data_IF_260086445819
#
_entry.id   IF_260086445819
#
_cell.length_a   1.000
_cell.length_b   1.000
_cell.length_c   1.000
_cell.angle_alpha   90.00
_cell.angle_beta   90.00
_cell.angle_gamma   90.00
#
_symmetry.space_group_name_H-M   'P 1'
#
loop_
_entity.id
_entity.type
_entity.pdbx_description
1 polymer ?
#
# COMPACT_ATOMS: atom_id res chain seq x y z
N UNK A 1 7.65 -14.84 14.64
CA UNK A 1 6.43 -14.93 13.81
C UNK A 1 6.13 -13.16 13.82
N UNK A 2 6.26 -12.51 12.71
CA UNK A 2 5.95 -11.59 12.30
C UNK A 2 4.49 -11.03 12.14
N UNK A 3 4.33 -10.77 13.58
CA UNK A 3 2.73 -10.25 13.65
C UNK A 3 3.40 -8.68 13.98
N UNK A 4 2.47 -8.05 13.25
CA UNK A 4 2.59 -6.35 13.78
C UNK A 4 1.39 -5.72 14.08
N UNK A 5 1.65 -5.03 15.01
CA UNK A 5 0.16 -3.99 15.36
C UNK A 5 1.19 -2.30 15.35
N UNK A 6 -0.16 -2.10 14.69
CA UNK A 6 0.10 -0.18 14.35
C UNK A 6 -1.00 0.26 14.90
N UNK A 7 -0.95 1.26 15.40
CA UNK A 7 -2.00 2.48 16.19
C UNK A 7 -1.53 3.71 15.28
N UNK A 8 -2.54 4.32 14.99
CA UNK A 8 -3.16 5.33 14.38
C UNK A 8 -3.55 6.41 15.09
N UNK A 9 -3.29 7.86 14.89
CA UNK A 9 -3.93 8.79 15.15
C UNK A 9 -4.39 9.75 14.16
N UNK A 10 -5.82 10.42 14.06
CA UNK A 10 -6.08 10.34 12.81
C UNK A 10 -6.37 11.95 13.35
N UNK A 11 -5.75 13.16 12.40
CA UNK A 11 -6.79 14.01 12.47
C UNK A 11 -7.14 15.06 11.64
N UNK A 12 -8.25 15.66 11.31
CA UNK A 12 -8.78 16.17 9.66
C UNK A 12 -9.28 17.28 10.24
N UNK A 13 -9.14 18.09 9.38
CA UNK A 13 -9.80 19.81 9.43
C UNK A 13 -10.25 19.91 7.97
N UNK A 14 -11.96 20.58 8.36
CA UNK A 14 -12.77 21.15 6.80
C UNK A 14 -13.22 22.14 7.45
N UNK A 15 -12.55 23.09 6.51
CA UNK A 15 -13.41 24.83 7.12
C UNK A 15 -13.29 24.89 8.36
N UNK A 16 -13.56 24.94 9.24
CA UNK A 16 -13.74 25.49 10.72
C UNK A 16 -13.69 24.65 11.59
N UNK A 17 -14.19 23.59 11.18
CA UNK A 17 -14.30 22.30 12.03
C UNK A 17 -13.17 21.35 11.84
N UNK A 18 -12.75 20.36 12.76
CA UNK A 18 -11.64 19.99 13.13
C UNK A 18 -12.34 18.55 13.60
N UNK A 19 -11.49 16.95 13.49
CA UNK A 19 -11.73 15.88 13.91
C UNK A 19 -10.79 15.05 14.74
N UNK A 20 -10.56 14.32 15.50
CA UNK A 20 -9.47 13.39 15.79
C UNK A 20 -10.25 12.35 16.02
N UNK A 21 -9.24 11.85 15.75
CA UNK A 21 -9.38 10.23 15.63
C UNK A 21 -8.45 9.20 16.31
N UNK A 22 -8.68 7.84 16.71
CA UNK A 22 -7.51 6.86 16.30
C UNK A 22 -8.21 5.09 16.10
N UNK A 23 -6.92 4.47 15.38
CA UNK A 23 -7.52 3.09 15.24
C UNK A 23 -6.64 2.77 15.03
N UNK A 24 -6.86 1.02 14.73
CA UNK A 24 -5.61 0.28 15.04
C UNK A 24 -5.78 -1.01 13.89
N UNK A 25 -4.42 -1.39 13.72
CA UNK A 25 -4.27 -2.12 12.35
C UNK A 25 -3.50 -3.43 13.14
N UNK A 26 -3.76 -4.80 12.19
CA UNK A 26 -3.11 -5.40 12.73
C UNK A 26 -2.87 -6.73 11.38
N UNK A 27 -1.51 -6.62 11.43
CA UNK A 27 -0.65 -7.37 10.25
C UNK A 27 -0.22 -9.21 10.39
N UNK A 28 -0.34 -9.77 9.62
CA UNK A 28 0.50 -10.63 9.85
C UNK A 28 0.93 -10.97 8.33
N UNK A 29 2.29 -12.01 8.47
CA UNK A 29 2.89 -12.45 7.36
C UNK A 29 3.60 -13.38 7.35
N UNK A 30 3.65 -14.21 6.70
CA UNK A 30 4.87 -15.46 6.47
C UNK A 30 5.35 -15.88 4.99
N UNK A 31 6.47 -16.52 5.25
CA UNK A 31 7.36 -16.94 4.27
C UNK A 31 6.77 -19.05 3.75
N UNK A 32 5.97 -19.28 2.92
CA UNK A 32 5.86 -20.39 2.10
C UNK A 32 6.54 -20.63 1.30
N UNK A 33 7.77 -21.16 1.45
CA UNK A 33 8.47 -21.54 0.25
C UNK A 33 9.56 -20.67 -0.09
N UNK A 34 9.06 -20.03 -1.61
CA UNK A 34 9.40 -18.78 -2.49
C UNK A 34 8.40 -17.26 -2.11
N UNK A 35 7.19 -18.09 -1.50
CA UNK A 35 5.82 -16.88 -1.41
C UNK A 35 6.08 -15.89 -0.23
N UNK A 36 5.83 -15.15 -0.60
CA UNK A 36 5.26 -14.55 0.89
C UNK A 36 3.68 -13.54 0.75
N UNK A 37 3.38 -14.78 1.98
CA UNK A 37 1.58 -14.21 2.14
C UNK A 37 1.14 -13.45 3.18
N UNK A 38 0.53 -12.33 2.94
CA UNK A 38 0.48 -11.20 4.18
C UNK A 38 -1.30 -11.26 4.64
N UNK A 39 -1.18 -11.02 5.44
CA UNK A 39 -2.88 -10.53 5.88
C UNK A 39 -2.75 -9.35 7.26
N UNK A 40 -3.91 -8.58 6.58
CA UNK A 40 -3.77 -7.03 7.09
C UNK A 40 -5.13 -6.91 6.99
N UNK A 41 -5.46 -6.64 8.58
CA UNK A 41 -7.08 -6.32 9.34
C UNK A 41 -6.93 -4.43 9.22
N UNK A 42 -7.04 -3.51 9.35
CA UNK A 42 -7.28 -2.20 9.26
C UNK A 42 -8.59 -1.66 10.04
N UNK A 43 -8.20 -0.96 10.66
CA UNK A 43 -9.34 -0.25 11.68
C UNK A 43 -10.02 -0.89 12.58
N UNK A 44 -9.11 -2.19 13.10
CA UNK A 44 -9.40 -3.19 14.00
C UNK A 44 -10.06 -2.52 15.71
N UNK A 45 -11.38 -2.60 16.18
CA UNK A 45 -12.48 -3.13 15.55
C UNK A 45 -13.19 -2.23 14.51
N UNK A 46 -12.91 -0.72 15.02
CA UNK A 46 -13.36 0.19 14.00
C UNK A 46 -12.06 1.14 14.57
N UNK A 47 -11.88 2.47 13.65
CA UNK A 47 -11.45 3.63 13.91
C UNK A 47 -12.65 4.07 14.02
N UNK A 48 -12.19 5.36 14.95
CA UNK A 48 -13.01 6.37 15.24
C UNK A 48 -13.15 7.91 15.02
N UNK A 49 -13.46 8.88 14.75
CA UNK A 49 -13.33 10.24 14.49
C UNK A 49 -14.24 10.69 15.21
N UNK A 50 -14.30 11.51 15.87
CA UNK A 50 -14.59 12.40 16.76
C UNK A 50 -14.44 14.09 16.15
N UNK A 51 -15.80 14.63 15.75
CA UNK A 51 -15.84 16.24 15.37
C UNK A 51 -16.09 17.36 16.58
N UNK A 52 -15.16 18.51 16.69
CA UNK A 52 -15.62 18.86 17.41
C UNK A 52 -17.26 19.66 17.82
N UNK A 53 -17.96 19.64 16.96
CA UNK A 53 -19.37 19.40 16.39
C UNK A 53 -20.38 18.08 17.35
N UNK A 54 -19.29 17.44 18.13
CA UNK A 54 -19.99 16.02 18.96
C UNK A 54 -20.17 15.30 17.56
N UNK A 55 -20.34 14.83 16.84
CA UNK A 55 -20.45 14.29 15.48
C UNK A 55 -19.00 12.95 15.56
N UNK A 56 -20.09 11.63 15.86
CA UNK A 56 -18.86 10.61 15.41
C UNK A 56 -19.07 9.98 14.28
N UNK A 57 -18.04 9.87 13.58
CA UNK A 57 -17.67 8.79 12.51
C UNK A 57 -16.52 7.48 12.67
N UNK A 58 -17.15 6.49 12.48
CA UNK A 58 -16.35 5.45 12.28
C UNK A 58 -16.36 4.67 11.32
N UNK A 59 -15.05 4.38 10.75
CA UNK A 59 -14.17 3.64 9.82
C UNK A 59 -14.43 1.71 9.97
N UNK A 60 -15.28 1.27 9.19
CA UNK A 60 -15.24 0.12 9.64
C UNK A 60 -14.00 -0.77 9.12
N UNK A 61 -13.74 -2.27 9.78
CA UNK A 61 -12.55 -3.16 9.46
C UNK A 61 -12.58 -3.46 7.79
N UNK A 62 -11.67 -3.69 7.20
CA UNK A 62 -11.34 -4.00 6.38
C UNK A 62 -10.04 -4.70 6.42
N UNK A 63 -10.40 -6.21 5.53
CA UNK A 63 -9.26 -7.11 5.38
C UNK A 63 -8.43 -6.95 4.15
N UNK A 64 -7.26 -7.12 4.43
CA UNK A 64 -6.43 -7.33 2.68
C UNK A 64 -5.60 -8.88 2.81
N UNK A 65 -6.08 -9.01 1.94
CA UNK A 65 -4.45 -10.22 2.04
C UNK A 65 -4.16 -10.35 0.36
N UNK A 66 -2.61 -10.54 0.77
CA UNK A 66 -1.66 -10.17 -0.43
C UNK A 66 -0.70 -11.29 -0.04
N UNK A 67 -0.27 -11.97 -2.00
CA UNK A 67 0.45 -12.96 -2.25
C UNK A 67 1.93 -12.26 -2.92
N UNK A 68 3.11 -12.30 -3.09
CA UNK A 68 3.62 -11.61 -3.56
C UNK A 68 4.78 -13.52 -4.11
N UNK A 69 5.45 -13.82 -5.24
CA UNK A 69 5.87 -14.81 -5.56
C UNK A 69 6.72 -14.11 -6.16
N UNK A 70 8.24 -14.44 -6.49
CA UNK A 70 9.53 -14.27 -7.15
C UNK A 70 9.56 -15.40 -8.38
N UNK A 71 9.65 -15.34 -9.30
CA UNK A 71 9.63 -15.85 -10.74
C UNK A 71 11.10 -15.82 -11.25
N UNK A 72 11.79 -16.38 -11.01
CA UNK A 72 13.33 -16.73 -11.43
C UNK A 72 13.42 -17.27 -13.07
N UNK A 73 13.53 -15.98 -13.64
CA UNK A 73 13.59 -16.68 -15.21
C UNK A 73 14.77 -16.62 -15.64
N UNK A 74 15.48 -16.36 -15.29
CA UNK A 74 17.13 -16.08 -15.67
C UNK A 74 18.05 -16.23 -15.16
N UNK A 75 18.87 -16.90 -14.51
CA UNK A 75 19.65 -17.17 -13.54
C UNK A 75 21.39 -16.33 -13.69
N UNK A 76 21.21 -16.57 -14.88
CA UNK A 76 22.22 -16.08 -16.31
C UNK A 76 22.19 -14.49 -16.25
N UNK A 77 21.24 -14.06 -15.95
CA UNK A 77 20.90 -12.43 -17.06
C UNK A 77 19.92 -11.33 -16.09
N UNK A 78 20.51 -11.82 -14.48
CA UNK A 78 20.44 -10.71 -12.88
C UNK A 78 19.33 -10.25 -13.37
N UNK A 79 18.11 -10.88 -13.59
CA UNK A 79 17.15 -10.33 -14.23
C UNK A 79 16.07 -11.04 -13.02
N UNK A 80 14.76 -10.63 -11.64
CA UNK A 80 14.38 -11.72 -11.32
C UNK A 80 12.81 -10.69 -10.83
N UNK A 81 11.79 -10.99 -11.43
CA UNK A 81 10.65 -11.36 -11.85
C UNK A 81 9.57 -11.45 -10.67
N UNK A 82 9.08 -10.37 -10.27
CA UNK A 82 8.18 -10.32 -8.86
C UNK A 82 6.57 -10.26 -9.23
N UNK A 83 5.82 -11.40 -8.90
CA UNK A 83 4.57 -11.14 -9.10
C UNK A 83 3.54 -10.95 -7.55
N UNK A 84 2.69 -9.88 -7.76
CA UNK A 84 1.78 -9.59 -6.85
C UNK A 84 0.80 -9.72 -6.57
N UNK A 85 0.19 -10.56 -5.92
CA UNK A 85 -1.82 -10.00 -5.69
C UNK A 85 -2.20 -9.53 -4.27
N UNK A 86 -3.21 -8.90 -4.58
CA UNK A 86 -3.77 -8.55 -3.28
C UNK A 86 -5.41 -8.46 -3.50
N UNK A 87 -6.11 -8.98 -2.19
CA UNK A 87 -7.70 -8.88 -2.27
C UNK A 87 -7.67 -8.03 -1.04
N UNK A 88 -8.50 -6.64 -1.75
CA UNK A 88 -8.76 -6.06 -0.11
C UNK A 88 -10.59 -6.31 -0.41
N UNK A 89 -11.03 -6.58 1.21
CA UNK A 89 -12.49 -6.72 1.23
C UNK A 89 -13.08 -5.97 2.39
N UNK A 90 -14.28 -5.57 2.35
CA UNK A 90 -14.69 -4.71 3.63
C UNK A 90 -16.13 -5.06 3.46
N UNK A 91 -17.03 -4.66 4.57
CA UNK A 91 -18.45 -5.08 5.11
C UNK A 91 -18.75 -3.58 4.96
N UNK A 92 -19.50 -2.73 3.94
CA UNK A 92 -20.24 -1.90 3.80
C UNK A 92 -21.16 -1.75 3.55
N UNK A 93 -22.64 -0.83 4.30
CA UNK A 93 -23.80 -0.79 3.99
C UNK A 93 -24.14 0.20 3.03
N UNK A 94 -22.75 0.98 2.82
CA UNK A 94 -23.13 1.82 2.06
C UNK A 94 -22.63 1.80 0.23
N UNK A 95 -23.15 2.34 -0.62
CA UNK A 95 -22.53 2.55 -2.15
C UNK A 95 -20.94 2.71 -2.21
N UNK A 96 -20.42 1.80 -1.98
CA UNK A 96 -18.77 2.31 -2.35
C UNK A 96 -18.48 1.48 -3.61
N UNK A 97 -17.60 2.46 -4.48
CA UNK A 97 -17.33 1.78 -5.80
C UNK A 97 -16.44 0.58 -5.74
N UNK A 98 -17.11 -0.54 -5.89
CA UNK A 98 -16.14 -1.53 -5.40
C UNK A 98 -16.20 -2.58 -6.94
N UNK A 99 -15.18 -2.97 -7.06
CA UNK A 99 -14.75 -3.99 -8.37
C UNK A 99 -15.94 -5.25 -8.61
N UNK A 100 -16.08 -5.16 -7.29
CA UNK A 100 -16.86 -6.69 -6.95
C UNK A 100 -17.61 -6.40 -5.74
N UNK A 101 -18.85 -6.68 -5.76
CA UNK A 101 -20.15 -6.65 -4.84
C UNK A 101 -20.83 -7.47 -4.44
N UNK A 102 -20.91 -8.09 -3.65
CA UNK A 102 -21.95 -8.95 -3.07
C UNK A 102 -22.78 -8.81 -1.91
N UNK A 103 -23.93 -7.91 -1.77
CA UNK A 103 -24.50 -7.36 -0.59
C UNK A 103 -23.47 -6.32 -0.28
N UNK A 104 -23.33 -6.49 1.10
CA UNK A 104 -22.66 -5.20 1.96
C UNK A 104 -21.10 -5.65 1.72
N UNK A 105 -20.89 -6.92 1.70
CA UNK A 105 -19.61 -7.14 0.73
C UNK A 105 -18.59 -6.47 -0.30
N UNK A 106 -17.64 -5.94 -0.32
CA UNK A 106 -17.15 -5.54 -1.12
C UNK A 106 -16.06 -6.67 -1.59
N UNK A 107 -15.17 -6.45 -2.87
CA UNK A 107 -14.02 -7.53 -2.94
C UNK A 107 -13.14 -6.80 -4.12
N UNK A 108 -12.14 -6.17 -3.73
CA UNK A 108 -11.20 -4.96 -4.31
C UNK A 108 -9.94 -5.93 -5.32
N UNK A 109 -9.97 -6.62 -5.69
CA UNK A 109 -8.96 -7.37 -6.44
C UNK A 109 -7.61 -6.34 -7.27
N UNK A 110 -6.21 -6.53 -6.86
CA UNK A 110 -5.32 -5.69 -6.81
C UNK A 110 -4.28 -6.54 -7.60
N UNK A 111 -3.42 -6.45 -8.43
CA UNK A 111 -2.24 -7.44 -8.98
C UNK A 111 -1.04 -6.40 -9.59
N UNK A 112 -0.08 -7.09 -9.90
CA UNK A 112 0.93 -6.38 -10.66
C UNK A 112 2.50 -7.21 -10.71
N UNK A 113 3.63 -6.85 -11.53
CA UNK A 113 4.51 -7.50 -12.06
C UNK A 113 5.73 -5.97 -11.64
N UNK A 114 7.17 -7.01 -11.10
CA UNK A 114 7.92 -5.92 -11.21
C UNK A 114 9.43 -6.48 -11.21
N UNK A 115 9.91 -6.05 -12.33
CA UNK A 115 10.78 -6.92 -13.30
C UNK A 115 12.29 -5.66 -12.19
N UNK A 116 12.90 -6.68 -12.01
CA UNK A 116 13.96 -6.25 -11.42
C UNK A 116 15.49 -6.44 -12.02
N UNK A 117 16.20 -5.38 -12.93
CA UNK A 117 17.30 -5.90 -13.57
C UNK A 117 18.44 -5.26 -12.44
N UNK A 118 19.63 -6.37 -11.71
CA UNK A 118 20.92 -6.03 -11.47
C UNK A 118 20.45 -5.31 -10.02
N UNK A 119 19.98 -5.70 -9.38
CA UNK A 119 19.04 -5.14 -8.40
C UNK A 119 18.89 -3.67 -8.19
N UNK A 120 19.28 -2.71 -9.20
CA UNK A 120 19.54 -2.09 -9.36
C UNK A 120 18.31 -0.37 -10.22
N UNK A 121 17.75 -1.60 -10.67
CA UNK A 121 16.69 -0.86 -11.67
C UNK A 121 15.54 -1.65 -11.56
N UNK A 122 14.34 -0.85 -11.56
CA UNK A 122 12.74 -1.92 -11.24
C UNK A 122 12.32 -0.64 -11.87
N UNK A 123 10.98 -1.44 -12.74
CA UNK A 123 10.14 -1.76 -13.80
C UNK A 123 8.75 -2.22 -12.51
N UNK A 124 7.52 -2.09 -12.87
CA UNK A 124 6.31 -1.80 -11.98
C UNK A 124 5.56 -1.52 -13.19
N UNK A 125 4.22 -2.80 -13.35
CA UNK A 125 2.92 -2.18 -14.12
C UNK A 125 2.15 -3.59 -13.06
N UNK A 126 1.21 -2.76 -12.92
CA UNK A 126 -0.59 -3.33 -12.56
C UNK A 126 -1.46 -2.91 -12.41
N UNK A 127 -2.29 -3.02 -11.97
CA UNK A 127 -3.73 -2.60 -11.02
C UNK A 127 -3.80 -2.43 -9.69
N UNK A 128 -4.41 -1.61 -9.45
CA UNK A 128 -4.69 -1.44 -7.81
C UNK A 128 -6.24 -2.00 -7.69
N UNK A 129 -6.60 -1.49 -5.88
CA UNK A 129 -7.91 -1.97 -5.72
C UNK A 129 -8.88 -1.10 -6.28
N UNK A 130 -8.58 0.11 -6.42
CA UNK A 130 -9.18 1.13 -7.16
C UNK A 130 -9.66 0.83 -8.85
N UNK A 131 -8.93 -0.32 -9.18
CA UNK A 131 -8.97 -0.42 -10.68
C UNK A 131 -8.00 0.43 -11.54
N UNK A 132 -7.51 1.17 -11.19
CA UNK A 132 -6.75 2.31 -12.10
C UNK A 132 -5.43 1.12 -12.53
N UNK A 133 -5.18 1.56 -13.81
CA UNK A 133 -3.58 0.71 -13.79
C UNK A 133 -2.77 2.14 -13.75
N UNK A 134 -1.48 1.32 -12.92
CA UNK A 134 -0.34 1.55 -12.26
C UNK A 134 1.05 1.42 -12.92
N UNK A 135 1.99 2.51 -13.07
CA UNK A 135 3.49 1.83 -13.29
C UNK A 135 4.06 2.37 -12.52
N UNK A 136 5.18 2.24 -12.68
CA UNK A 136 6.88 2.69 -12.10
C UNK A 136 7.98 2.74 -12.51
N UNK A 137 8.66 3.16 -12.03
CA UNK A 137 10.16 3.06 -12.05
C UNK A 137 11.11 3.86 -10.90
N UNK A 138 12.17 2.35 -10.32
CA UNK A 138 12.96 2.39 -9.36
C UNK A 138 14.32 2.44 -9.86
N UNK A 139 14.90 2.97 -9.00
CA UNK A 139 16.47 2.78 -9.46
C UNK A 139 17.58 3.23 -7.99
N UNK A 140 18.53 2.27 -7.82
CA UNK A 140 19.16 2.03 -6.38
C UNK A 140 20.37 2.27 -6.57
N UNK A 141 21.07 2.92 -5.82
CA UNK A 141 22.58 3.43 -5.34
C UNK A 141 22.74 2.78 -4.56
N UNK A 142 23.67 2.25 -3.88
CA UNK A 142 24.35 1.97 -2.73
C UNK A 142 23.46 2.03 -1.49
N UNK A 143 23.32 3.47 -1.21
CA UNK A 143 22.50 4.51 -0.17
C UNK A 143 21.22 5.48 -0.69
N UNK A 144 21.67 5.57 -1.73
CA UNK A 144 20.39 6.22 -2.51
C UNK A 144 18.87 5.42 -3.31
N UNK A 145 17.89 5.40 -2.81
CA UNK A 145 16.80 4.94 -3.81
C UNK A 145 15.93 6.12 -4.23
N UNK A 146 15.71 5.81 -5.84
CA UNK A 146 14.89 7.21 -6.20
C UNK A 146 13.59 5.90 -6.95
N UNK A 147 12.33 6.58 -6.65
CA UNK A 147 10.94 5.31 -7.56
C UNK A 147 10.38 6.49 -8.07
N UNK A 148 9.46 6.58 -8.98
CA UNK A 148 8.44 7.47 -9.42
C UNK A 148 7.53 6.08 -9.93
N UNK A 149 6.32 6.89 -9.13
CA UNK A 149 4.87 6.00 -9.56
C UNK A 149 4.07 6.72 -10.24
N UNK A 150 3.47 6.63 -11.20
CA UNK A 150 2.57 6.96 -12.10
C UNK A 150 0.78 5.85 -11.73
N UNK A 151 -0.12 6.67 -11.62
CA UNK A 151 -1.49 6.11 -11.25
C UNK A 151 -2.29 6.74 -12.71
N UNK A 152 -2.98 6.04 -13.34
CA UNK A 152 -3.46 6.79 -14.57
C UNK A 152 -5.22 6.47 -13.99
N UNK A 153 -6.10 7.10 -13.08
CA UNK A 153 -7.10 6.99 -12.77
C UNK A 153 -8.51 7.03 -14.03
N UNK A 154 -9.04 5.48 -14.01
CA UNK A 154 -9.83 5.73 -15.15
C UNK A 154 -11.04 5.48 -14.69
N UNK A 155 -11.91 5.83 -13.65
CA UNK A 155 -13.20 6.36 -12.83
C UNK A 155 -13.05 7.70 -12.14
N UNK A 156 -12.11 8.65 -12.20
CA UNK A 156 -12.06 9.48 -11.13
C UNK A 156 -12.32 11.20 -12.40
N UNK A 157 -13.73 11.42 -13.39
CA UNK A 157 -13.86 12.07 -13.35
C UNK A 157 -13.25 13.93 -13.14
N UNK A 158 -12.87 13.84 -12.04
CA UNK A 158 -12.24 14.87 -11.45
C UNK A 158 -10.84 14.98 -11.02
N UNK A 159 -9.97 13.83 -10.53
CA UNK A 159 -9.01 13.72 -9.82
C UNK A 159 -7.40 13.63 -11.12
N UNK A 160 -8.10 13.12 -12.14
CA UNK A 160 -6.61 12.70 -13.23
C UNK A 160 -6.04 11.89 -12.62
N UNK A 161 -4.52 12.10 -13.70
CA UNK A 161 -3.56 11.19 -13.39
C UNK A 161 -2.61 11.93 -11.57
N UNK A 162 -2.47 10.67 -10.98
CA UNK A 162 -1.41 10.96 -10.05
C UNK A 162 0.13 10.37 -10.33
N UNK A 163 0.90 11.28 -9.90
CA UNK A 163 2.21 11.39 -10.68
C UNK A 163 3.02 11.24 -8.27
N UNK A 164 3.96 10.18 -8.47
CA UNK A 164 4.23 10.26 -6.98
C UNK A 164 6.36 9.56 -7.30
N UNK A 165 7.07 10.76 -6.39
CA UNK A 165 8.40 10.53 -6.69
C UNK A 165 8.44 10.50 -5.18
N UNK A 166 9.54 9.19 -4.58
CA UNK A 166 9.78 8.93 -3.42
C UNK A 166 11.38 8.58 -3.25
N UNK A 167 12.21 9.43 -2.52
CA UNK A 167 13.76 9.64 -2.29
C UNK A 167 14.06 8.12 -0.58
N UNK A 168 14.68 7.12 -1.19
CA UNK A 168 15.13 6.37 0.10
C UNK A 168 16.59 6.61 -0.18
N UNK A 169 16.71 6.88 2.07
CA UNK A 169 18.47 6.89 2.34
C UNK A 169 18.45 6.19 3.00
N UNK A 170 19.71 5.57 2.68
CA UNK A 170 20.10 4.26 3.89
C UNK A 170 20.55 5.40 5.42
N UNK A 171 19.81 4.91 6.59
CA UNK A 171 19.86 5.25 7.65
C UNK A 171 21.32 5.19 8.07
N UNK A 172 22.16 4.29 8.01
CA UNK A 172 23.62 3.88 8.00
C UNK A 172 24.45 4.89 7.34
N UNK A 173 24.14 5.28 6.19
CA UNK A 173 25.08 6.10 5.76
C UNK A 173 24.61 7.54 6.01
N UNK A 174 23.46 8.15 6.61
CA UNK A 174 23.22 8.95 6.83
C UNK A 174 24.28 9.71 8.16
N UNK A 175 23.62 8.40 9.16
CA UNK A 175 24.50 8.82 10.39
C UNK A 175 26.00 8.28 10.69
N UNK A 176 26.43 7.77 9.63
CA UNK A 176 28.45 7.84 9.25
C UNK A 176 28.42 8.83 8.96
N UNK A 177 27.99 9.66 8.43
CA UNK A 177 28.11 11.24 7.54
C UNK A 177 27.79 12.04 8.79
N UNK A 178 27.01 11.85 9.57
CA UNK A 178 26.89 12.70 10.89
C UNK A 178 28.17 12.67 11.95
N UNK A 179 28.69 11.60 11.89
CA UNK A 179 29.45 11.15 13.11
C UNK A 179 31.04 11.37 12.45
N UNK A 180 31.41 12.36 11.57
CA UNK A 180 32.41 12.75 11.16
C UNK A 180 32.70 14.05 11.65
N UNK A 181 32.52 14.48 13.16
CA UNK A 181 33.38 15.81 13.61
C UNK A 181 34.05 15.07 14.69
#
# INVERSE_FOLDING_TARGET
>A
VPLGIGFKMLSYSLSDHYALGVGIDIGYNTIIKRSSLGFVIRNFPASGLIWDSGTVEGTRPSLSIGLHHPIDYFERSSVLINTIIKLETSLSNVNVDSQIRYGSLSIDPAYGIEIIYKQNTMIRIGKNSVNDNTGGVGLRWENIGVDYAFINSINSGAIGNHHLISLNLSSDWIISKLSIK
#
